data_IF_422869607507
#
_entry.id   IF_422869607507
#
_cell.length_a   1.000
_cell.length_b   1.000
_cell.length_c   1.000
_cell.angle_alpha   90.00
_cell.angle_beta   90.00
_cell.angle_gamma   90.00
#
_symmetry.space_group_name_H-M   'P 1'
#
loop_
_entity.id
_entity.type
_entity.pdbx_description
1 polymer ?
#
# COMPACT_ATOMS: atom_id res chain seq x y z
N UNK A 1 -2.71 -18.57 -11.22
CA UNK A 1 -4.35 -18.40 -10.36
C UNK A 1 -3.78 -18.44 -8.88
N UNK A 2 -3.23 -19.52 -8.79
CA UNK A 2 -2.98 -20.09 -7.19
C UNK A 2 -2.08 -19.07 -6.33
N UNK A 3 -1.39 -18.35 -6.97
CA UNK A 3 -0.91 -17.31 -6.42
C UNK A 3 -1.69 -15.68 -6.04
N UNK A 4 -2.81 -15.82 -6.91
CA UNK A 4 -3.72 -14.52 -6.83
C UNK A 4 -4.82 -15.09 -5.58
N UNK A 5 -5.22 -16.33 -5.73
CA UNK A 5 -6.18 -16.82 -4.75
C UNK A 5 -5.89 -16.85 -3.12
N UNK A 6 -4.04 -17.08 -3.21
CA UNK A 6 -3.10 -16.94 -2.58
C UNK A 6 -3.40 -15.51 -1.66
N UNK A 7 -2.58 -14.31 -2.53
CA UNK A 7 -3.55 -13.13 -2.05
C UNK A 7 -4.59 -12.52 -1.75
N UNK A 8 -5.40 -13.09 -2.35
CA UNK A 8 -7.02 -12.66 -2.04
C UNK A 8 -7.54 -13.20 -0.50
N UNK A 9 -7.04 -15.32 -0.18
CA UNK A 9 -6.64 -15.74 1.27
C UNK A 9 -6.28 -14.33 2.07
N UNK A 10 -5.13 -13.62 1.80
CA UNK A 10 -4.25 -13.05 2.87
C UNK A 10 -5.06 -11.63 3.21
N UNK A 11 -6.17 -11.38 2.44
CA UNK A 11 -6.74 -10.12 2.99
C UNK A 11 -7.69 -9.81 4.44
N UNK A 12 -7.35 -11.26 4.69
CA UNK A 12 -8.15 -11.69 6.37
C UNK A 12 -6.82 -11.49 7.54
N UNK A 13 -5.66 -11.33 6.76
CA UNK A 13 -4.41 -11.16 7.71
C UNK A 13 -4.29 -10.00 8.37
N UNK A 14 -3.84 -9.63 9.58
CA UNK A 14 -3.25 -8.57 9.48
C UNK A 14 -2.15 -7.91 9.65
N UNK A 15 -0.88 -8.66 8.70
CA UNK A 15 0.14 -8.00 7.79
C UNK A 15 -0.66 -7.49 6.64
N UNK A 16 -1.36 -8.32 6.08
CA UNK A 16 -2.42 -7.62 4.48
C UNK A 16 -2.58 -6.20 5.24
N UNK A 17 -3.16 -5.66 5.82
CA UNK A 17 -3.66 -4.81 6.41
C UNK A 17 -3.23 -3.08 6.59
N UNK A 18 -1.48 -3.72 7.01
CA UNK A 18 -0.55 -2.97 7.08
C UNK A 18 -0.30 -2.11 5.29
N UNK A 19 -0.63 -2.65 4.43
CA UNK A 19 -0.46 -2.28 3.42
C UNK A 19 -1.68 -1.89 2.93
N UNK A 20 -3.06 -2.31 3.12
CA UNK A 20 -4.08 -2.15 2.26
C UNK A 20 -4.62 -1.10 3.08
N UNK A 21 -4.70 -0.97 4.30
CA UNK A 21 -4.70 0.29 5.41
C UNK A 21 -4.73 1.61 4.28
N UNK A 22 -3.37 1.62 4.52
CA UNK A 22 -2.55 3.31 3.90
C UNK A 22 -3.26 3.14 2.10
N UNK A 23 -3.15 1.74 1.22
CA UNK A 23 -4.04 1.85 -0.03
C UNK A 23 -4.91 2.48 -0.06
N UNK A 24 -6.52 2.23 1.27
CA UNK A 24 -8.14 1.94 0.92
C UNK A 24 -8.14 3.96 1.22
N UNK A 25 -7.01 3.99 2.30
CA UNK A 25 -7.01 5.96 3.12
C UNK A 25 -6.82 6.30 1.48
N UNK A 26 -5.84 6.49 0.81
CA UNK A 26 -5.29 7.22 -0.57
C UNK A 26 -6.16 6.92 -1.60
N UNK A 27 -6.39 5.88 -1.83
CA UNK A 27 -7.60 6.31 -2.99
C UNK A 27 -9.29 6.88 -2.70
N UNK A 28 -9.30 6.86 -0.87
CA UNK A 28 -10.57 7.44 -0.74
C UNK A 28 -9.97 9.09 -0.84
N UNK A 29 -8.67 9.63 -0.38
CA UNK A 29 -8.36 10.92 -0.63
C UNK A 29 -8.15 12.05 -1.74
N UNK A 30 -7.99 10.77 -2.61
CA UNK A 30 -7.31 11.26 -4.26
C UNK A 30 -8.45 11.68 -5.02
N UNK A 31 -9.85 11.20 -4.80
CA UNK A 31 -11.36 11.45 -5.31
C UNK A 31 -11.54 11.39 -7.17
N UNK A 32 -10.91 12.35 -7.80
CA UNK A 32 -10.79 11.92 -9.16
C UNK A 32 -10.05 11.06 -9.86
N UNK A 33 -8.94 10.96 -9.33
CA UNK A 33 -7.97 10.32 -9.38
C UNK A 33 -7.19 8.72 -9.06
N UNK A 34 -8.84 8.25 -8.39
CA UNK A 34 -8.40 7.32 -7.76
C UNK A 34 -7.86 5.92 -8.11
N UNK A 35 -8.47 5.84 -9.60
CA UNK A 35 -7.81 4.76 -10.71
C UNK A 35 -6.39 4.53 -10.57
N UNK A 36 -5.94 5.96 -10.89
CA UNK A 36 -4.53 6.38 -10.99
C UNK A 36 -3.83 5.69 -10.02
N UNK A 37 -4.27 6.44 -8.77
CA UNK A 37 -3.38 6.23 -7.55
C UNK A 37 -3.38 5.03 -6.83
N UNK A 38 -4.26 4.07 -7.45
CA UNK A 38 -4.68 2.77 -7.10
C UNK A 38 -3.59 1.68 -7.70
N UNK A 39 -3.62 1.94 -9.12
CA UNK A 39 -2.58 1.45 -10.11
C UNK A 39 -1.13 1.60 -9.42
N UNK A 40 -0.63 2.90 -9.46
CA UNK A 40 0.53 3.45 -8.71
C UNK A 40 1.17 3.03 -7.68
N UNK A 41 0.18 2.76 -6.50
CA UNK A 41 0.33 2.34 -5.47
C UNK A 41 1.17 0.70 -5.92
N UNK A 42 0.09 -0.01 -6.66
CA UNK A 42 0.17 -1.29 -6.56
C UNK A 42 1.65 -1.28 -7.28
N UNK A 43 2.46 -0.71 -8.56
CA UNK A 43 3.08 -0.69 -8.95
C UNK A 43 4.10 -0.39 -8.00
N UNK A 44 4.40 0.51 -7.10
CA UNK A 44 5.05 0.96 -6.22
C UNK A 44 5.83 -0.51 -4.97
N UNK A 45 4.33 -1.01 -4.49
CA UNK A 45 4.88 -1.93 -3.57
C UNK A 45 5.04 -3.02 -4.04
N UNK A 46 4.72 -3.30 -5.10
CA UNK A 46 5.45 -4.54 -5.56
C UNK A 46 6.97 -4.65 -6.48
N UNK A 47 7.06 -2.97 -6.69
CA UNK A 47 8.40 -3.05 -7.04
C UNK A 47 9.19 -3.27 -5.70
N UNK A 48 9.22 -2.47 -4.82
CA UNK A 48 9.81 -2.41 -3.61
C UNK A 48 10.02 -3.17 -2.94
N UNK A 49 9.40 -4.13 -2.45
CA UNK A 49 8.71 -4.99 -1.60
C UNK A 49 10.20 -6.39 -2.47
N UNK A 50 9.54 -6.67 -4.03
CA UNK A 50 10.82 -7.21 -5.15
C UNK A 50 11.81 -6.47 -4.65
N UNK A 51 12.52 -5.52 -4.49
CA UNK A 51 13.66 -4.81 -4.78
C UNK A 51 14.45 -5.16 -3.52
N UNK A 52 13.49 -5.03 -1.96
CA UNK A 52 14.26 -5.75 -1.01
C UNK A 52 14.21 -6.76 -0.59
N UNK A 53 13.89 -7.78 -1.56
CA UNK A 53 13.76 -9.45 -1.43
C UNK A 53 14.94 -9.72 -2.15
N UNK A 54 15.28 -8.97 -3.29
CA UNK A 54 16.33 -9.30 -4.76
C UNK A 54 18.00 -8.81 -3.18
N UNK A 55 17.65 -8.09 -2.45
CA UNK A 55 18.84 -7.84 -1.44
C UNK A 55 19.41 -6.33 -1.69
N UNK A 56 18.59 -5.99 -2.76
CA UNK A 56 19.18 -4.62 -3.83
C UNK A 56 19.08 -3.77 -3.32
N UNK A 57 18.12 -3.56 -1.47
CA UNK A 57 17.54 -2.38 -1.00
C UNK A 57 17.81 -2.75 0.34
N UNK A 58 18.78 -2.57 1.03
CA UNK A 58 18.93 -2.66 3.16
C UNK A 58 19.17 -1.11 3.91
N UNK A 59 18.53 -0.77 3.67
CA UNK A 59 18.48 0.87 4.40
C UNK A 59 17.45 0.11 5.74
N UNK A 60 18.43 0.22 6.74
CA UNK A 60 18.13 0.11 8.07
C UNK A 60 17.63 1.33 8.84
N UNK A 61 16.73 2.05 9.12
CA UNK A 61 16.13 3.18 9.75
C UNK A 61 16.39 3.16 10.88
N UNK A 62 17.51 3.94 11.66
CA UNK A 62 17.62 4.39 12.72
C UNK A 62 18.35 5.32 13.19
N UNK A 63 17.02 6.15 13.58
CA UNK A 63 17.26 7.67 14.07
C UNK A 63 16.26 8.02 14.01
N UNK A 64 15.98 9.05 14.67
CA UNK A 64 14.70 10.08 15.01
C UNK A 64 15.16 11.17 14.01
N UNK A 65 15.62 11.34 13.23
CA UNK A 65 15.52 12.24 12.02
C UNK A 65 14.74 11.72 10.89
N UNK A 66 14.99 10.22 10.97
CA UNK A 66 14.27 9.38 9.78
C UNK A 66 13.04 9.07 9.70
N UNK A 67 11.97 9.04 11.36
CA UNK A 67 11.20 8.67 11.60
C UNK A 67 9.80 9.91 11.41
N UNK A 68 10.46 11.06 11.42
CA UNK A 68 10.31 12.63 10.94
C UNK A 68 10.02 13.14 9.30
N UNK A 69 11.04 12.38 8.97
CA UNK A 69 11.31 12.18 7.34
C UNK A 69 9.98 11.33 6.82
N UNK A 70 9.89 10.50 7.25
CA UNK A 70 8.77 9.37 6.74
C UNK A 70 7.56 10.02 6.95
N UNK A 71 7.12 10.49 8.33
CA UNK A 71 5.76 10.53 8.63
C UNK A 71 5.88 12.10 7.81
N UNK A 72 6.48 13.32 7.48
CA UNK A 72 6.24 14.10 6.35
C UNK A 72 5.90 13.85 5.47
N UNK A 73 6.87 12.96 4.34
CA UNK A 73 6.18 12.38 3.60
C UNK A 73 5.37 11.73 3.55
N UNK A 74 4.61 10.84 4.37
CA UNK A 74 3.11 10.47 4.10
C UNK A 74 2.23 11.62 4.04
N UNK A 75 2.44 12.57 5.24
CA UNK A 75 1.47 13.97 5.12
C UNK A 75 1.64 14.14 3.69
N UNK A 76 2.62 14.45 2.93
CA UNK A 76 3.29 15.20 1.62
C UNK A 76 2.29 14.19 0.65
N UNK A 77 2.54 13.06 0.64
CA UNK A 77 2.37 12.16 -0.38
C UNK A 77 -0.03 12.66 -0.32
N UNK A 78 0.01 12.12 0.77
CA UNK A 78 -1.33 12.09 1.24
C UNK A 78 -1.79 13.71 0.76
N UNK A 79 -1.46 14.76 0.92
CA UNK A 79 -1.87 16.47 0.36
C UNK A 79 -1.53 16.11 -1.19
N UNK A 80 -0.60 15.70 -1.43
CA UNK A 80 -0.51 15.30 -2.90
C UNK A 80 -1.98 14.47 -3.88
N UNK A 81 -2.01 13.22 -3.27
CA UNK A 81 -3.21 12.56 -4.07
C UNK A 81 -4.29 13.80 -3.04
N UNK A 82 -4.58 14.36 -2.45
CA UNK A 82 -6.01 14.93 -2.12
C UNK A 82 -5.67 16.23 -3.59
N UNK A 83 -4.66 17.03 -3.82
CA UNK A 83 -4.68 18.37 -4.54
C UNK A 83 -5.04 17.40 -6.10
N UNK A 84 -4.57 16.14 -6.16
CA UNK A 84 -4.29 15.66 -7.46
C UNK A 84 -5.68 16.50 -8.73
N UNK A 85 -5.70 16.55 -9.65
CA UNK A 85 -7.09 16.63 -10.61
C UNK A 85 -6.66 16.60 -11.72
N UNK A 86 -7.17 15.13 -11.60
CA UNK A 86 -7.97 13.82 -12.43
C UNK A 86 -6.51 12.67 -12.78
N UNK A 87 -7.19 11.74 -13.67
CA UNK A 87 -6.63 11.01 -13.99
C UNK A 87 -4.93 10.77 -13.94
N UNK A 88 -5.04 11.89 -15.21
CA UNK A 88 -3.23 11.88 -15.64
C UNK A 88 -2.62 12.81 -15.11
N UNK A 89 -3.08 12.81 -13.38
CA UNK A 89 -1.94 14.08 -13.10
C UNK A 89 -0.54 13.65 -12.37
N UNK A 90 0.31 14.52 -13.11
CA UNK A 90 2.24 13.75 -12.63
C UNK A 90 1.57 13.89 -10.37
N UNK A 91 0.97 14.35 -9.75
CA UNK A 91 0.61 13.98 -8.63
C UNK A 91 -0.07 12.83 -8.20
N UNK A 92 -0.68 12.42 -8.83
CA UNK A 92 -1.50 10.77 -8.54
C UNK A 92 -0.58 9.87 -8.75
N UNK A 93 0.15 10.24 -9.91
CA UNK A 93 1.40 9.07 -10.01
C UNK A 93 2.28 9.09 -9.09
N UNK A 94 2.79 10.19 -8.72
CA UNK A 94 4.01 10.39 -7.46
C UNK A 94 3.52 9.62 -6.38
N UNK A 95 2.09 10.35 -5.71
CA UNK A 95 1.76 9.90 -4.32
C UNK A 95 1.25 8.48 -4.47
N UNK A 96 0.99 8.15 -5.40
CA UNK A 96 0.43 6.14 -5.65
C UNK A 96 1.96 5.52 -5.30
N UNK A 97 2.67 5.84 -5.95
CA UNK A 97 4.04 5.38 -6.18
C UNK A 97 4.98 5.39 -4.93
N UNK A 98 4.92 6.26 -4.50
CA UNK A 98 5.78 6.96 -3.09
C UNK A 98 5.11 6.39 -1.85
N UNK A 99 3.73 6.58 -2.19
CA UNK A 99 2.86 5.55 -0.53
C UNK A 99 2.90 3.79 -0.95
N UNK A 100 2.79 3.77 -2.12
CA UNK A 100 2.89 2.16 -2.78
C UNK A 100 4.53 1.25 -1.99
N UNK A 101 5.50 2.51 -2.47
CA UNK A 101 6.97 1.87 -2.32
C UNK A 101 6.80 1.97 -0.73
N UNK A 102 6.61 3.43 0.01
CA UNK A 102 6.64 3.23 1.80
C UNK A 102 6.40 2.12 2.07
N UNK A 103 4.69 2.05 1.95
CA UNK A 103 3.94 0.30 2.37
C UNK A 103 4.68 -0.67 2.33
N UNK A 104 5.01 -1.19 0.98
CA UNK A 104 6.19 -1.87 0.44
C UNK A 104 7.46 -2.57 1.46
N UNK A 105 7.70 -1.22 1.83
CA UNK A 105 9.11 -1.00 2.20
C UNK A 105 8.94 -1.46 4.29
N UNK A 106 7.72 -0.87 4.37
CA UNK A 106 7.36 -1.23 6.04
C UNK A 106 6.61 -2.16 5.76
N UNK A 107 6.04 -2.82 4.67
CA UNK A 107 5.26 -4.38 5.01
C UNK A 107 6.42 -5.52 5.18
N UNK A 108 5.81 -6.25 6.47
CA UNK A 108 6.39 -7.88 6.87
C UNK A 108 5.74 -8.64 6.03
N UNK A 109 6.25 -9.31 5.49
CA UNK A 109 5.54 -10.16 4.32
C UNK A 109 5.61 -11.26 5.17
N UNK A 110 3.91 -11.75 6.14
CA UNK A 110 3.15 -12.50 6.69
C UNK A 110 2.51 -13.73 5.73
N UNK A 111 2.96 -14.53 4.97
CA UNK A 111 2.20 -14.99 4.39
C UNK A 111 3.19 -16.30 4.15
N UNK A 112 2.60 -17.61 3.17
CA UNK A 112 2.50 -18.46 3.14
C UNK A 112 3.66 -19.28 1.98
N UNK A 113 3.98 -20.45 1.82
CA UNK A 113 5.00 -21.05 1.02
C UNK A 113 5.01 -20.54 0.18
N UNK A 114 4.27 -19.97 -0.95
CA UNK A 114 4.19 -19.07 -2.63
C UNK A 114 5.24 -17.74 -2.40
N UNK A 115 4.68 -17.36 -1.23
CA UNK A 115 5.25 -16.07 -1.23
C UNK A 115 6.90 -16.42 -1.17
N UNK A 116 7.32 -17.30 0.07
CA UNK A 116 8.09 -17.54 0.22
C UNK A 116 9.29 -18.13 -1.06
N UNK A 117 8.89 -19.18 -1.87
CA UNK A 117 9.22 -19.66 -3.01
C UNK A 117 9.73 -18.65 -3.98
N UNK A 118 8.71 -17.75 -4.15
CA UNK A 118 8.93 -16.41 -4.97
C UNK A 118 10.32 -15.72 -4.71
N UNK A 119 10.12 -15.15 -3.07
CA UNK A 119 11.29 -14.28 -2.65
C UNK A 119 12.86 -15.18 -2.91
N UNK A 120 12.38 -16.60 -2.35
CA UNK A 120 13.75 -17.70 -2.57
C UNK A 120 14.11 -17.59 -4.15
N UNK A 121 13.73 -17.02 -4.92
CA UNK A 121 13.91 -17.95 -6.62
C UNK A 121 13.56 -16.23 -7.17
N UNK A 122 14.54 -15.29 -6.66
CA UNK A 122 14.27 -13.64 -7.09
C UNK A 122 15.74 -13.98 -7.53
N UNK A 123 16.58 -14.36 -6.94
CA UNK A 123 18.24 -14.25 -7.18
C UNK A 123 18.33 -15.33 -8.96
N UNK A 124 17.75 -15.96 -8.94
CA UNK A 124 17.86 -17.01 -10.73
C UNK A 124 16.67 -16.36 -11.52
N UNK A 125 15.34 -15.89 -10.94
CA UNK A 125 14.46 -15.35 -12.02
C UNK A 125 14.00 -14.03 -11.56
N UNK A 126 14.35 -12.81 -11.27
CA UNK A 126 14.29 -12.27 -11.36
C UNK A 126 12.97 -11.63 -12.14
N UNK A 127 12.78 -11.10 -13.54
CA UNK A 127 12.26 -11.12 -14.19
C UNK A 127 10.56 -11.93 -13.79
N UNK A 128 10.16 -13.24 -13.76
CA UNK A 128 9.31 -13.69 -13.52
C UNK A 128 8.87 -13.35 -12.09
N UNK A 129 9.80 -13.47 -11.15
CA UNK A 129 9.51 -13.19 -9.62
C UNK A 129 8.61 -11.89 -9.36
N UNK A 130 8.96 -10.75 -10.51
CA UNK A 130 8.61 -9.42 -10.64
C UNK A 130 7.03 -9.63 -10.76
N UNK A 131 6.64 -10.11 -11.98
CA UNK A 131 5.35 -10.78 -12.47
C UNK A 131 4.61 -11.48 -11.49
N UNK A 132 5.38 -12.84 -10.32
CA UNK A 132 4.28 -13.25 -9.88
C UNK A 132 4.17 -11.96 -8.42
N UNK A 133 5.19 -11.25 -7.94
CA UNK A 133 4.55 -10.66 -7.18
C UNK A 133 3.90 -9.29 -7.33
N UNK A 134 3.61 -8.99 -8.48
CA UNK A 134 2.72 -7.88 -9.00
C UNK A 134 1.27 -8.66 -8.91
N UNK A 135 1.15 -10.25 -9.54
CA UNK A 135 -0.24 -10.39 -9.59
C UNK A 135 -0.90 -11.12 -7.98
N UNK A 136 1.11 -11.58 -7.34
CA UNK A 136 -0.22 -11.68 -5.64
C UNK A 136 -0.54 -10.12 -5.12
N UNK A 137 0.09 -8.82 -4.79
CA UNK A 137 -0.04 -7.77 -4.84
C UNK A 137 -1.42 -7.19 -5.45
N UNK A 138 -1.86 -7.56 -6.68
CA UNK A 138 -3.17 -7.11 -7.16
C UNK A 138 -4.36 -7.95 -6.24
N UNK A 139 -3.98 -9.76 -5.71
CA UNK A 139 -5.10 -9.69 -5.06
C UNK A 139 -5.14 -9.68 -3.65
N UNK A 140 -4.15 -9.15 -2.76
CA UNK A 140 -3.72 -8.42 -1.84
C UNK A 140 -4.53 -7.19 -1.59
N UNK A 141 -4.33 -6.36 -2.38
CA UNK A 141 -5.20 -5.08 -3.08
C UNK A 141 -6.59 -4.80 -3.10
N UNK A 142 -6.72 -6.12 -3.54
CA UNK A 142 -8.27 -6.19 -4.58
C UNK A 142 -9.47 -5.24 -4.09
N UNK A 143 -9.60 -5.08 -2.49
CA UNK A 143 -10.68 -4.50 -1.83
C UNK A 143 -10.04 -2.95 -2.21
N UNK A 144 -8.72 -2.23 -2.58
CA UNK A 144 -8.67 -0.83 -3.04
C UNK A 144 -9.17 -0.45 -4.11
N UNK A 145 -8.52 -1.48 -4.96
CA UNK A 145 -8.67 -1.79 -6.54
C UNK A 145 -10.12 -1.42 -6.78
N UNK A 146 -10.91 -2.48 -6.04
CA UNK A 146 -12.40 -2.47 -5.94
C UNK A 146 -13.10 -0.89 -5.74
N UNK A 147 -12.57 -0.88 -4.81
CA UNK A 147 -12.68 0.87 -4.40
C UNK A 147 -12.78 1.96 -5.49
N UNK A 148 -11.28 2.01 -6.33
CA UNK A 148 -11.06 3.15 -7.15
C UNK A 148 -11.96 2.33 -8.28
N UNK A 149 -12.21 1.32 -8.92
CA UNK A 149 -12.77 1.12 -9.68
C UNK A 149 -14.80 1.67 -9.83
N UNK A 150 -15.27 0.99 -8.66
CA UNK A 150 -16.74 1.20 -8.33
C UNK A 150 -17.05 2.91 -8.72
N UNK A 151 -16.83 3.78 -8.31
CA UNK A 151 -17.29 4.69 -9.04
C UNK A 151 -17.24 5.01 -10.37
N UNK A 152 -16.83 4.05 -11.57
CA UNK A 152 -16.92 4.07 -13.18
C UNK A 152 -18.21 2.98 -13.29
N UNK A 153 -18.46 2.52 -12.27
CA UNK A 153 -19.29 0.89 -12.66
C UNK A 153 -20.59 1.69 -11.89
N UNK A 154 -20.31 2.08 -11.20
CA UNK A 154 -21.74 2.84 -10.36
C UNK A 154 -22.27 4.45 -9.87
N UNK A 155 -22.95 5.44 -10.63
CA UNK A 155 -22.67 6.48 -10.40
C UNK A 155 -23.41 7.16 -9.24
N UNK A 156 -23.82 6.32 -8.42
CA UNK A 156 -24.43 6.28 -7.48
C UNK A 156 -23.15 5.98 -6.23
N UNK A 157 -23.09 5.23 -6.57
CA UNK A 157 -21.32 4.81 -5.35
C UNK A 157 -20.23 6.07 -5.68
N UNK A 158 -20.20 6.66 -7.08
CA UNK A 158 -19.18 8.16 -7.18
C UNK A 158 -19.98 9.13 -6.45
N UNK A 159 -21.46 9.31 -6.38
CA UNK A 159 -21.82 10.11 -5.42
C UNK A 159 -21.76 10.11 -4.07
N UNK A 160 -21.28 9.01 -3.47
CA UNK A 160 -21.19 8.71 -2.04
C UNK A 160 -19.37 8.74 -1.60
N UNK A 161 -18.94 8.20 -2.74
CA UNK A 161 -17.23 8.55 -2.69
C UNK A 161 -17.07 9.63 -2.73
N UNK A 162 -17.32 10.47 -3.63
CA UNK A 162 -17.19 12.37 -3.50
C UNK A 162 -17.51 12.90 -2.81
N UNK A 163 -17.98 12.55 -1.70
CA UNK A 163 -18.65 13.03 -0.38
C UNK A 163 -17.13 13.94 0.15
N UNK A 164 -16.91 15.16 0.60
CA UNK A 164 -15.97 15.64 1.23
C UNK A 164 -15.94 14.91 2.77
N UNK A 165 -16.87 14.29 3.31
CA UNK A 165 -16.57 13.75 5.00
C UNK A 165 -15.68 12.38 4.55
N UNK A 166 -15.97 11.48 3.21
CA UNK A 166 -15.20 10.37 2.85
C UNK A 166 -13.91 10.21 2.64
N UNK A 167 -13.38 11.42 1.94
CA UNK A 167 -11.91 12.22 1.67
C UNK A 167 -11.51 12.68 3.12
N UNK A 168 -12.00 13.29 4.43
CA UNK A 168 -11.54 13.42 5.70
C UNK A 168 -11.49 12.24 6.45
N UNK A 169 -12.27 11.34 6.22
CA UNK A 169 -12.03 10.09 6.84
C UNK A 169 -10.74 9.31 6.55
N UNK A 170 -10.61 9.06 4.93
CA UNK A 170 -9.17 8.61 4.89
C UNK A 170 -7.90 9.56 4.84
N UNK A 171 -7.95 11.00 4.96
CA UNK A 171 -6.76 11.66 5.63
C UNK A 171 -6.97 11.53 7.29
N UNK A 172 -8.15 11.31 8.14
CA UNK A 172 -7.87 10.82 8.87
C UNK A 172 -7.10 9.83 8.98
N UNK A 173 -6.96 8.58 8.26
CA UNK A 173 -6.23 7.04 8.77
C UNK A 173 -4.97 7.59 8.24
N UNK A 174 -4.64 8.65 7.09
CA UNK A 174 -3.13 9.29 6.82
C UNK A 174 -2.76 9.91 7.48
N UNK A 175 -3.09 10.50 8.70
CA UNK A 175 -2.51 11.18 9.42
C UNK A 175 -2.20 10.27 10.72
N UNK A 176 -3.23 9.43 11.60
CA UNK A 176 -2.98 8.19 12.30
C UNK A 176 -1.88 7.65 11.92
N UNK A 177 -1.79 7.36 10.44
CA UNK A 177 -0.14 6.09 9.92
C UNK A 177 1.07 7.07 10.24
N UNK A 178 0.95 8.45 9.88
CA UNK A 178 2.60 9.32 9.84
C UNK A 178 2.54 9.82 11.37
N UNK A 179 1.28 9.62 12.31
CA UNK A 179 1.71 9.32 13.63
C UNK A 179 2.51 8.26 14.16
N UNK A 180 1.78 7.33 14.12
CA UNK A 180 2.66 5.96 14.27
C UNK A 180 4.39 5.82 13.82
N UNK A 181 4.16 6.07 12.51
CA UNK A 181 5.76 6.41 12.06
C UNK A 181 6.28 7.38 12.60
N UNK A 182 5.92 8.81 13.15
CA UNK A 182 6.77 9.41 13.92
C UNK A 182 7.16 9.10 15.30
N UNK A 183 6.42 8.69 15.95
CA UNK A 183 6.78 7.88 16.94
C UNK A 183 7.46 6.57 17.08
N UNK A 184 8.20 6.25 16.10
CA UNK A 184 8.71 4.89 15.71
C UNK A 184 8.19 3.58 16.69
N UNK A 185 6.48 3.84 17.16
CA UNK A 185 5.84 2.93 17.03
C UNK A 185 5.25 1.70 16.39
N UNK A 186 5.83 1.84 14.91
CA UNK A 186 5.49 0.96 14.24
C UNK A 186 5.73 -0.31 14.26
N UNK A 187 7.17 -1.13 14.69
CA UNK A 187 7.05 -1.85 14.72
C UNK A 187 6.40 -2.58 16.32
N UNK A 188 6.11 -1.66 17.58
CA UNK A 188 4.92 -2.31 18.18
C UNK A 188 3.55 -2.51 17.83
N UNK A 189 3.51 -2.21 16.88
CA UNK A 189 1.79 -1.77 16.23
C UNK A 189 1.55 -3.40 15.04
N UNK A 190 2.88 -3.48 14.78
CA UNK A 190 3.12 -4.40 13.65
C UNK A 190 3.03 -5.61 14.35
N UNK A 191 4.04 -5.60 15.12
CA UNK A 191 4.00 -6.84 16.64
C UNK A 191 3.15 -7.51 17.19
N UNK A 192 1.89 -6.05 16.97
CA UNK A 192 1.05 -6.51 17.77
C UNK A 192 -0.22 -7.05 17.07
N UNK A 193 -0.65 -6.39 15.94
CA UNK A 193 -1.03 -7.07 14.91
C UNK A 193 -0.45 -8.43 14.72
N UNK A 194 0.31 -8.60 14.36
CA UNK A 194 1.05 -10.08 14.50
C UNK A 194 0.52 -10.80 15.19
N UNK A 195 0.76 -10.66 16.66
CA UNK A 195 -0.14 -11.57 17.54
C UNK A 195 -1.23 -12.15 17.86
N UNK A 196 -1.93 -10.58 17.13
CA UNK A 196 -3.40 -11.03 17.16
C UNK A 196 -3.82 -11.88 15.85
N UNK A 197 -2.84 -11.99 15.31
CA UNK A 197 -3.31 -12.57 13.69
C UNK A 197 -3.03 -14.52 14.12
N UNK A 198 -1.80 -14.74 14.96
CA UNK A 198 -1.13 -16.16 15.44
C UNK A 198 -2.15 -16.91 16.46
N UNK A 199 -3.00 -16.19 17.07
CA UNK A 199 -4.36 -16.36 18.11
C UNK A 199 -5.21 -16.70 17.75
#
# INVERSE_FOLDING_TARGET
MATFLEGVGSIGVACTLAALVPAVALVLVARKARLTVALSYLVGVALLTWARASGHWDVEFSGAVMFLASAALVVGVFVLAYRAKGLASLAATGSGVVAGAMAGWLWRPCVGPKLGEILNSTDTEAARTLGLMLVYMAGALLPAVLLAVLPHALPAARRFLDRPPVAVVGGAVGAAYAVILATGRYDLVVGELYRMATT
#
